data_IF_158042797324
#
_entry.id   IF_158042797324
#
_cell.length_a   1.000
_cell.length_b   1.000
_cell.length_c   1.000
_cell.angle_alpha   90.00
_cell.angle_beta   90.00
_cell.angle_gamma   90.00
#
_symmetry.space_group_name_H-M   'P 1'
#
loop_
_entity.id
_entity.type
_entity.pdbx_description
1 polymer ?
#
# COMPACT_ATOMS: atom_id res chain seq x y z
N UNK A 1 -3.47 -39.43 4.90
CA UNK A 1 -3.12 -37.88 5.01
C UNK A 1 -2.93 -37.14 5.88
N UNK A 2 -2.07 -36.42 6.04
CA UNK A 2 -2.28 -35.03 7.52
C UNK A 2 -2.95 -34.52 6.92
N UNK A 3 -4.29 -33.43 7.19
CA UNK A 3 -4.91 -32.48 6.88
C UNK A 3 -3.94 -31.06 6.60
N UNK A 4 -3.95 -30.48 5.56
CA UNK A 4 -3.67 -29.22 5.54
C UNK A 4 -3.93 -28.31 5.88
N UNK A 5 -3.45 -27.32 6.76
CA UNK A 5 -4.01 -26.52 7.80
C UNK A 5 -4.47 -25.41 6.56
N UNK A 6 -4.96 -24.03 7.09
CA UNK A 6 -5.70 -23.14 6.81
C UNK A 6 -4.64 -22.46 5.61
N UNK A 7 -3.26 -22.51 6.78
CA UNK A 7 -2.17 -21.51 6.17
C UNK A 7 -1.49 -22.30 5.09
N UNK A 8 -1.51 -23.75 5.09
CA UNK A 8 -0.86 -24.57 4.45
C UNK A 8 -1.98 -24.35 3.06
N UNK A 9 -3.22 -24.14 2.81
CA UNK A 9 -4.56 -23.91 1.93
C UNK A 9 -4.04 -23.09 1.03
N UNK A 10 -3.62 -21.38 1.79
CA UNK A 10 -3.60 -20.34 1.63
C UNK A 10 -1.80 -20.10 1.04
N UNK A 11 -1.51 -20.60 1.65
CA UNK A 11 0.19 -20.56 0.89
C UNK A 11 -0.18 -20.83 -0.60
N UNK A 12 -0.56 -22.57 -0.48
CA UNK A 12 -0.80 -23.33 -1.79
C UNK A 12 -1.37 -22.66 -2.95
N UNK A 13 -1.97 -21.92 -2.60
CA UNK A 13 -2.90 -21.57 -3.65
C UNK A 13 -1.88 -20.13 -4.05
N UNK A 14 -0.75 -19.46 -3.56
CA UNK A 14 0.18 -18.46 -4.12
C UNK A 14 1.21 -18.44 -4.86
N UNK A 15 1.74 -19.91 -4.69
CA UNK A 15 3.11 -19.80 -4.61
C UNK A 15 2.71 -19.98 -6.55
N UNK A 16 3.82 -18.86 -7.02
CA UNK A 16 3.74 -19.27 -8.62
C UNK A 16 4.62 -19.94 -9.21
N UNK A 17 5.65 -20.38 -8.58
CA UNK A 17 7.02 -20.86 -9.00
C UNK A 17 7.73 -21.58 -7.40
N UNK A 18 8.15 -22.22 -7.46
CA UNK A 18 9.16 -22.99 -6.42
C UNK A 18 10.33 -23.18 -7.34
N UNK A 19 11.18 -22.66 -6.82
CA UNK A 19 12.71 -23.15 -7.34
C UNK A 19 13.46 -24.31 -6.77
N UNK A 20 14.55 -25.10 -7.72
CA UNK A 20 14.97 -26.06 -7.13
C UNK A 20 15.78 -25.83 -5.46
N UNK A 21 16.29 -24.85 -5.43
CA UNK A 21 16.96 -24.78 -3.87
C UNK A 21 15.82 -24.44 -2.86
N UNK A 22 14.36 -24.79 -3.22
CA UNK A 22 12.85 -24.05 -2.42
C UNK A 22 13.24 -22.38 -2.49
N UNK A 23 13.30 -21.59 -3.44
CA UNK A 23 12.71 -20.40 -3.22
C UNK A 23 11.84 -20.54 -3.94
N UNK A 24 10.36 -19.62 -3.35
CA UNK A 24 9.21 -19.67 -3.43
C UNK A 24 9.20 -18.12 -4.25
N UNK A 25 8.53 -18.21 -5.42
CA UNK A 25 8.17 -16.65 -5.87
C UNK A 25 6.33 -16.81 -5.31
N UNK A 26 6.05 -15.72 -4.64
CA UNK A 26 4.87 -15.63 -4.28
C UNK A 26 4.12 -14.60 -5.09
N UNK A 27 2.94 -15.32 -5.53
CA UNK A 27 1.89 -14.00 -6.06
C UNK A 27 0.88 -13.55 -5.09
N UNK A 28 1.45 -11.53 -4.96
CA UNK A 28 0.63 -10.80 -3.81
C UNK A 28 -0.45 -10.36 -4.31
N UNK A 29 -1.44 -10.40 -4.14
CA UNK A 29 -3.14 -10.13 -4.32
C UNK A 29 -3.49 -8.82 -3.77
N UNK A 30 -2.62 -7.91 -3.00
CA UNK A 30 -3.00 -6.78 -2.14
C UNK A 30 -1.68 -6.17 -1.89
N UNK A 31 -1.96 -4.48 -2.32
CA UNK A 31 -0.69 -3.68 -1.69
C UNK A 31 -1.40 -2.77 -0.94
N UNK A 32 -0.94 -2.59 0.49
CA UNK A 32 -1.68 -1.59 1.35
C UNK A 32 -0.28 -0.28 1.52
N UNK A 33 -0.44 0.64 0.82
CA UNK A 33 0.79 1.18 1.17
C UNK A 33 0.36 2.98 2.08
N UNK A 34 1.78 3.34 2.37
CA UNK A 34 1.12 4.53 3.03
C UNK A 34 2.23 5.75 2.93
N UNK A 35 2.19 6.80 3.43
CA UNK A 35 3.32 8.33 3.27
C UNK A 35 4.50 7.90 4.12
N UNK A 36 4.78 6.78 4.63
CA UNK A 36 5.95 7.05 5.40
C UNK A 36 7.33 5.80 4.62
N UNK A 37 6.76 4.98 3.84
CA UNK A 37 7.54 3.68 3.59
C UNK A 37 7.56 3.84 2.42
N UNK A 38 6.59 4.08 1.69
CA UNK A 38 5.95 4.03 0.07
C UNK A 38 6.66 5.25 -0.83
N UNK A 39 7.30 6.18 -0.33
CA UNK A 39 7.99 7.03 -1.40
C UNK A 39 9.24 6.18 -1.96
N UNK A 40 10.27 5.56 -0.89
CA UNK A 40 11.27 5.08 -1.64
C UNK A 40 10.98 3.77 -2.51
N UNK A 41 9.86 3.38 -2.21
CA UNK A 41 9.39 1.96 -3.05
C UNK A 41 9.46 2.88 -4.73
N UNK A 42 8.12 3.71 -4.81
CA UNK A 42 7.94 4.58 -6.06
C UNK A 42 9.07 5.16 -6.86
N UNK A 43 10.09 5.82 -5.98
CA UNK A 43 11.38 6.28 -6.19
C UNK A 43 12.42 4.98 -6.89
N UNK A 44 12.52 4.25 -6.31
CA UNK A 44 13.01 2.49 -6.96
C UNK A 44 12.26 1.89 -8.31
N UNK A 45 10.87 2.07 -8.40
CA UNK A 45 10.00 1.76 -9.79
C UNK A 45 10.62 2.80 -10.89
N UNK A 46 10.56 3.98 -10.25
CA UNK A 46 10.72 5.24 -11.32
C UNK A 46 12.52 5.29 -11.94
N UNK A 47 13.53 5.01 -10.80
CA UNK A 47 14.66 4.95 -11.37
C UNK A 47 14.81 3.46 -12.04
N UNK A 48 14.20 2.76 -11.73
CA UNK A 48 14.04 1.16 -12.75
C UNK A 48 13.43 1.00 -13.70
N UNK A 49 13.00 2.70 -14.28
CA UNK A 49 11.77 2.32 -15.06
C UNK A 49 10.23 1.96 -15.69
N UNK A 50 10.39 1.07 -13.90
CA UNK A 50 9.24 0.35 -14.13
C UNK A 50 7.81 0.99 -13.82
N UNK A 51 6.76 0.66 -13.67
CA UNK A 51 5.08 0.83 -13.15
C UNK A 51 4.52 -0.08 -12.13
N UNK A 52 3.86 0.20 -11.68
CA UNK A 52 3.34 -0.39 -10.47
C UNK A 52 2.26 -1.27 -11.23
N UNK A 53 2.76 -2.96 -11.32
CA UNK A 53 2.17 -3.95 -12.08
C UNK A 53 0.82 -3.79 -12.12
N UNK A 54 -0.18 -4.21 -11.25
CA UNK A 54 -1.34 -3.92 -10.77
C UNK A 54 -2.07 -3.02 -9.91
N UNK A 55 -2.11 -1.91 -10.59
CA UNK A 55 -2.79 -0.46 -9.71
C UNK A 55 -3.56 -0.74 -8.97
N UNK A 56 -4.45 -1.44 -9.56
CA UNK A 56 -5.88 -2.34 -9.25
C UNK A 56 -6.07 -2.76 -7.77
N UNK A 57 -5.00 -3.38 -7.46
CA UNK A 57 -4.17 -3.77 -6.28
C UNK A 57 -3.80 -3.36 -5.72
N UNK A 58 -3.18 -2.09 -5.06
CA UNK A 58 -2.67 -0.89 -4.80
C UNK A 58 -3.69 -0.16 -4.25
N UNK A 59 -3.61 -0.58 -2.92
CA UNK A 59 -4.32 0.76 -1.68
C UNK A 59 -3.49 1.86 -1.34
N UNK A 60 -3.28 3.23 -1.79
CA UNK A 60 -2.65 4.09 -0.37
C UNK A 60 -3.90 5.15 0.25
N UNK A 61 -3.33 5.20 1.43
CA UNK A 61 -3.58 6.06 2.41
C UNK A 61 -2.83 6.52 3.15
N UNK A 62 -2.56 7.71 3.55
CA UNK A 62 -2.86 8.30 4.71
C UNK A 62 -2.69 8.13 5.81
N UNK A 63 -1.90 7.97 7.01
CA UNK A 63 -2.55 7.13 8.10
C UNK A 63 -1.76 7.55 9.56
N UNK A 64 -0.36 7.97 8.82
CA UNK A 64 0.63 7.85 9.97
C UNK A 64 0.75 9.46 10.56
N UNK A 65 0.75 10.26 9.63
CA UNK A 65 1.37 11.74 9.69
C UNK A 65 0.04 12.46 9.10
N UNK A 66 -1.36 12.14 9.58
CA UNK A 66 -2.53 12.88 9.84
C UNK A 66 -2.57 13.36 10.69
N UNK A 67 -2.86 15.03 11.03
CA UNK A 67 -3.08 15.54 12.16
C UNK A 67 -4.49 14.92 12.49
N UNK A 68 -4.55 14.74 14.13
CA UNK A 68 -5.78 14.71 15.18
C UNK A 68 -6.60 15.51 15.53
N UNK A 69 -6.43 16.77 14.88
CA UNK A 69 -6.94 18.00 15.39
C UNK A 69 -7.91 18.08 14.48
N UNK A 70 -9.30 18.55 15.00
CA UNK A 70 -10.49 18.96 14.31
C UNK A 70 -10.17 19.56 12.85
N UNK A 71 -8.96 20.21 12.28
CA UNK A 71 -9.42 21.14 11.76
C UNK A 71 -7.81 20.67 10.61
N UNK A 72 -7.74 19.61 10.42
CA UNK A 72 -7.22 18.51 9.24
C UNK A 72 -7.49 18.38 8.10
N UNK A 73 -8.24 18.83 8.00
CA UNK A 73 -9.20 19.23 6.26
C UNK A 73 -8.09 20.63 5.82
N UNK A 74 -7.47 21.29 6.62
CA UNK A 74 -7.16 22.60 6.12
C UNK A 74 -5.59 22.32 5.90
N UNK A 75 -4.71 21.18 6.46
CA UNK A 75 -3.79 20.82 5.84
C UNK A 75 -2.86 20.63 7.17
N UNK A 76 -1.88 20.41 6.81
CA UNK A 76 -0.61 19.69 7.75
C UNK A 76 0.31 20.96 7.86
N UNK A 77 0.36 21.31 9.36
CA UNK A 77 1.45 22.69 9.68
C UNK A 77 2.87 21.69 9.16
N UNK A 78 2.71 20.74 10.03
CA UNK A 78 4.50 20.25 10.01
C UNK A 78 4.93 20.14 8.73
N UNK A 79 5.80 20.48 8.37
CA UNK A 79 6.26 20.68 7.13
C UNK A 79 6.89 19.28 6.55
N UNK A 80 7.64 17.80 7.77
CA UNK A 80 7.73 17.02 7.12
C UNK A 80 6.99 15.87 6.84
N UNK A 81 5.48 15.90 7.75
CA UNK A 81 4.23 15.40 7.76
C UNK A 81 4.34 15.81 6.12
N UNK A 82 3.62 17.03 6.00
CA UNK A 82 3.01 16.99 5.19
C UNK A 82 3.78 16.89 3.19
N UNK A 83 5.17 17.19 3.38
CA UNK A 83 5.80 16.51 2.20
C UNK A 83 5.77 14.91 1.97
N UNK A 84 5.16 14.28 3.26
CA UNK A 84 5.48 12.92 3.13
C UNK A 84 3.94 12.45 2.09
N UNK A 85 3.08 13.18 3.19
CA UNK A 85 1.69 12.88 2.68
C UNK A 85 1.25 13.24 1.19
N UNK A 86 1.62 14.38 0.86
CA UNK A 86 2.04 15.23 -0.19
C UNK A 86 2.75 14.00 -1.64
N UNK A 87 3.75 13.54 -0.96
CA UNK A 87 4.32 12.71 -1.80
C UNK A 87 3.49 11.50 -2.42
N UNK A 88 2.64 10.74 -1.25
CA UNK A 88 2.08 9.69 -1.07
C UNK A 88 1.11 9.80 -2.40
N UNK A 89 0.43 11.33 -2.24
CA UNK A 89 -0.89 11.94 -3.40
C UNK A 89 0.12 11.85 -4.86
N UNK A 90 1.03 12.83 -4.74
CA UNK A 90 1.69 12.50 -6.45
C UNK A 90 1.85 11.02 -6.55
N UNK A 91 2.23 10.51 -5.90
CA UNK A 91 2.95 9.03 -6.64
C UNK A 91 1.70 7.89 -6.87
N UNK A 92 0.76 8.44 -5.77
CA UNK A 92 -0.39 7.46 -5.89
C UNK A 92 -0.91 8.25 -7.81
N UNK A 93 -0.93 8.89 -7.90
CA UNK A 93 -1.58 10.20 -9.35
C UNK A 93 -0.59 9.50 -10.47
N UNK A 94 0.55 9.53 -10.35
CA UNK A 94 1.64 8.96 -10.94
C UNK A 94 1.95 7.94 -11.63
N UNK A 95 1.98 7.01 -10.94
CA UNK A 95 1.09 5.52 -10.60
C UNK A 95 0.31 4.63 -11.37
N UNK A 96 -1.02 5.41 -11.03
CA UNK A 96 -2.59 6.00 -11.06
C UNK A 96 -3.06 4.39 -10.03
N UNK A 97 -2.70 4.36 -8.94
CA UNK A 97 -3.03 3.68 -7.91
C UNK A 97 -4.22 4.18 -7.25
N UNK A 98 -5.32 3.31 -6.37
CA UNK A 98 -6.40 4.05 -5.84
C UNK A 98 -5.91 4.79 -4.63
N UNK A 99 -6.01 6.03 -4.30
CA UNK A 99 -5.85 6.64 -2.89
C UNK A 99 -7.06 7.59 -2.32
N UNK A 100 -7.04 7.04 -0.89
CA UNK A 100 -7.89 7.64 -0.02
C UNK A 100 -7.11 9.22 0.30
N UNK A 101 -7.13 10.67 -0.08
CA UNK A 101 -7.17 11.30 0.46
C UNK A 101 -7.53 11.73 2.11
N UNK A 102 -6.82 12.53 2.55
CA UNK A 102 -6.97 13.06 4.25
C UNK A 102 -8.45 13.84 3.94
N UNK A 103 -8.83 13.49 3.25
CA UNK A 103 -10.55 14.47 2.88
C UNK A 103 -11.75 13.21 2.55
N UNK A 104 -10.93 12.24 2.34
CA UNK A 104 -12.10 11.29 2.21
C UNK A 104 -12.26 10.52 2.97
N UNK A 105 -13.96 10.71 3.32
CA UNK A 105 -14.71 9.85 4.78
C UNK A 105 -14.10 8.61 4.95
N UNK A 106 -13.49 7.41 3.59
CA UNK A 106 -13.12 6.39 3.96
C UNK A 106 -11.95 6.63 4.00
N UNK A 107 -11.10 7.59 4.79
CA UNK A 107 -9.78 7.86 5.20
C UNK A 107 -9.59 7.18 6.60
N UNK A 108 -8.67 6.74 6.71
CA UNK A 108 -8.37 5.92 8.03
C UNK A 108 -7.14 5.01 8.46
N UNK A 109 -7.03 4.58 9.43
CA UNK A 109 -6.04 3.08 9.48
C UNK A 109 -5.64 2.10 8.64
N UNK A 110 -4.62 2.28 7.85
CA UNK A 110 -4.71 1.32 6.50
C UNK A 110 -5.21 -0.10 7.03
N UNK A 111 -5.02 -0.23 8.33
CA UNK A 111 -4.97 -1.72 8.53
C UNK A 111 -6.73 -1.85 8.69
N UNK A 112 -7.82 -0.85 8.94
CA UNK A 112 -8.88 -0.72 8.83
C UNK A 112 -8.98 -0.87 7.18
N UNK A 113 -8.89 0.21 6.71
CA UNK A 113 -9.18 0.70 5.31
C UNK A 113 -8.94 -0.29 4.43
N UNK A 114 -7.78 -0.84 4.66
CA UNK A 114 -7.67 -1.92 3.77
C UNK A 114 -8.72 -3.19 3.93
N UNK A 115 -9.12 -3.83 4.83
CA UNK A 115 -10.26 -4.62 5.19
C UNK A 115 -11.85 -4.26 4.55
N UNK A 116 -11.78 -3.14 4.97
CA UNK A 116 -13.21 -2.10 4.47
C UNK A 116 -13.57 -1.75 3.06
N UNK A 117 -12.36 -1.75 2.51
CA UNK A 117 -12.27 -1.15 1.23
C UNK A 117 -12.05 -2.42 0.08
N UNK A 118 -11.86 -3.95 0.47
CA UNK A 118 -11.07 -4.74 -0.38
C UNK A 118 -9.96 -5.25 -0.73
#
# INVERSE_FOLDING_TARGET
MSGKTLYDKIWDAHVAHEAEDGTCLLYIDRHLVHEVTSPQAFEGLRMAGRKVHAPDKTIAVPDHNVPTTPDRENGIENEESRIQVEALDRNAREFGIHYYPVTDIRQGIVHIVGPEQG
#
